data_IF_316489960908
#
_entry.id   IF_316489960908
#
_cell.length_a   1.000
_cell.length_b   1.000
_cell.length_c   1.000
_cell.angle_alpha   90.00
_cell.angle_beta   90.00
_cell.angle_gamma   90.00
#
_symmetry.space_group_name_H-M   'P 1'
#
loop_
_entity.id
_entity.type
_entity.pdbx_description
1 polymer ?
#
# COMPACT_ATOMS: atom_id res chain seq x y z
N UNK A 1 2.66 13.22 5.55
CA UNK A 1 2.29 13.14 6.96
C UNK A 1 3.09 11.84 7.28
N UNK A 2 3.89 11.69 8.70
CA UNK A 2 4.00 10.14 9.14
C UNK A 2 3.27 9.22 9.07
N UNK A 3 3.74 8.38 7.98
CA UNK A 3 2.96 6.76 8.39
C UNK A 3 2.86 6.35 9.36
N UNK A 4 1.88 5.42 9.95
CA UNK A 4 2.05 4.86 11.12
C UNK A 4 1.69 3.65 10.61
N UNK A 5 1.99 2.70 11.28
CA UNK A 5 1.80 0.64 11.59
C UNK A 5 0.06 0.65 11.01
N UNK A 6 -0.91 1.49 11.92
CA UNK A 6 -1.94 1.27 11.10
C UNK A 6 -2.50 1.36 9.15
N UNK A 7 -1.57 1.98 8.61
CA UNK A 7 -1.81 2.31 7.42
C UNK A 7 -1.00 1.24 6.32
N UNK A 8 0.20 0.51 6.97
CA UNK A 8 0.25 -0.71 6.44
C UNK A 8 -0.49 -1.67 6.60
N UNK A 9 -1.07 -1.80 7.63
CA UNK A 9 -2.04 -2.72 8.48
C UNK A 9 -3.47 -2.88 7.62
N UNK A 10 -3.76 -1.64 7.12
CA UNK A 10 -4.73 -1.41 6.31
C UNK A 10 -4.76 -2.10 4.97
N UNK A 11 -3.29 -2.03 4.40
CA UNK A 11 -3.09 -2.45 3.09
C UNK A 11 -2.74 -3.62 2.99
N UNK A 12 -2.49 -4.42 3.88
CA UNK A 12 -1.98 -5.86 3.58
C UNK A 12 -3.79 -6.01 3.85
N UNK A 13 -4.71 -6.02 5.15
CA UNK A 13 -5.68 -6.40 5.45
C UNK A 13 -6.76 -6.09 4.33
N UNK A 14 -6.81 -5.05 3.69
CA UNK A 14 -7.36 -5.54 1.93
C UNK A 14 -7.01 -5.85 1.04
N UNK A 15 -5.84 -6.52 1.01
CA UNK A 15 -4.78 -7.83 0.24
C UNK A 15 -5.80 -9.48 1.02
N UNK A 16 -5.47 -9.20 1.66
CA UNK A 16 -5.86 -10.56 2.62
C UNK A 16 -7.23 -11.16 2.46
N UNK A 17 -8.25 -9.52 2.41
CA UNK A 17 -9.24 -9.83 2.45
C UNK A 17 -10.23 -9.84 0.65
N UNK A 18 -8.92 -10.11 -0.01
CA UNK A 18 -9.36 -10.30 -1.83
C UNK A 18 -9.69 -9.11 -2.07
N UNK A 19 -9.55 -7.95 -2.06
CA UNK A 19 -9.68 -6.88 -2.66
C UNK A 19 -8.90 -6.36 -3.88
N UNK A 20 -7.87 -7.03 -3.86
CA UNK A 20 -7.30 -7.23 -5.33
C UNK A 20 -6.81 -8.00 -5.85
N UNK A 21 -7.75 -9.57 -5.55
CA UNK A 21 -7.23 -10.70 -6.49
C UNK A 21 -7.37 -10.84 -7.84
N UNK A 22 -7.43 -10.26 -8.34
CA UNK A 22 -6.98 -9.91 -9.83
C UNK A 22 -6.06 -8.82 -9.90
N UNK A 23 -5.22 -8.60 -9.48
CA UNK A 23 -4.14 -7.65 -8.86
C UNK A 23 -2.63 -8.44 -8.68
N UNK A 24 -2.41 -9.60 -9.09
CA UNK A 24 -0.99 -10.65 -8.40
C UNK A 24 -0.24 -10.04 -9.14
N UNK A 25 0.79 -10.23 -7.89
CA UNK A 25 2.21 -9.39 -8.73
C UNK A 25 2.60 -8.39 -8.68
N UNK A 26 1.38 -7.12 -8.09
CA UNK A 26 1.73 -5.95 -8.15
C UNK A 26 2.96 -5.31 -7.02
N UNK A 27 3.72 -4.86 -7.20
CA UNK A 27 4.35 -3.67 -5.82
C UNK A 27 2.99 -2.44 -5.13
N UNK A 28 2.75 -2.60 -4.08
CA UNK A 28 2.23 -1.60 -3.53
C UNK A 28 2.74 -0.18 -2.58
N UNK A 29 3.07 0.87 -2.78
CA UNK A 29 3.96 1.17 -1.98
C UNK A 29 3.07 2.23 -0.61
N UNK A 30 3.34 2.35 0.41
CA UNK A 30 2.53 2.44 1.71
C UNK A 30 2.95 3.89 1.99
N UNK A 31 3.63 4.69 1.53
CA UNK A 31 4.95 5.35 1.80
C UNK A 31 4.38 6.77 1.98
N UNK A 32 3.49 7.16 1.66
CA UNK A 32 2.61 8.61 1.24
C UNK A 32 3.04 9.34 -0.08
N UNK A 33 3.96 8.37 -0.79
CA UNK A 33 3.79 8.79 -2.04
C UNK A 33 5.76 9.25 -2.22
N UNK A 34 6.47 8.90 -0.84
CA UNK A 34 8.16 8.87 -1.05
C UNK A 34 8.73 8.96 -2.18
N UNK A 35 8.80 7.52 -2.79
CA UNK A 35 8.93 6.63 -3.76
C UNK A 35 8.57 7.62 -4.99
N UNK A 36 7.55 8.44 -5.17
CA UNK A 36 7.44 9.27 -6.48
C UNK A 36 8.61 10.88 -6.39
N UNK A 37 9.13 9.76 -7.90
CA UNK A 37 10.18 11.14 -8.28
C UNK A 37 9.66 12.43 -8.25
N UNK A 38 9.16 13.60 -8.09
CA UNK A 38 8.89 14.91 -8.61
C UNK A 38 9.70 16.03 -8.37
N UNK A 39 10.02 16.65 -9.65
CA UNK A 39 10.45 18.33 -9.75
C UNK A 39 9.25 19.24 -9.24
#
# INVERSE_FOLDING_TARGET
RWGRPEDVAKAVGAIAEGRFDFSTGQVINVDGGFHLRRL
#
